data_IF_499589982299
#
_entry.id   IF_499589982299
#
_cell.length_a   1.000
_cell.length_b   1.000
_cell.length_c   1.000
_cell.angle_alpha   90.00
_cell.angle_beta   90.00
_cell.angle_gamma   90.00
#
_symmetry.space_group_name_H-M   'P 1'
#
loop_
_entity.id
_entity.type
_entity.pdbx_description
1 polymer ?
#
# COMPACT_ATOMS: atom_id res chain seq x y z
N UNK A 1 -17.73 9.03 -32.06
CA UNK A 1 -18.60 9.61 -30.95
C UNK A 1 -18.12 9.52 -29.78
N UNK A 2 -18.30 10.07 -28.68
CA UNK A 2 -18.17 10.36 -27.25
C UNK A 2 -18.27 9.10 -26.71
N UNK A 3 -17.82 8.22 -26.06
CA UNK A 3 -18.01 6.53 -25.59
C UNK A 3 -19.57 7.41 -24.54
N UNK A 4 -20.30 6.49 -24.90
CA UNK A 4 -21.23 6.73 -23.86
C UNK A 4 -21.41 5.11 -22.56
N UNK A 5 -20.96 3.97 -22.61
CA UNK A 5 -20.41 3.33 -21.72
C UNK A 5 -19.26 2.56 -21.94
N UNK A 6 -18.76 2.46 -20.41
CA UNK A 6 -17.51 1.80 -20.25
C UNK A 6 -17.79 0.50 -19.17
N UNK A 7 -16.37 -0.44 -19.22
CA UNK A 7 -16.70 -1.47 -17.94
C UNK A 7 -16.23 -0.92 -16.53
N UNK A 8 -16.50 -1.75 -15.54
CA UNK A 8 -15.58 -1.31 -14.06
C UNK A 8 -15.86 -2.66 -13.50
N UNK A 9 -14.91 -2.86 -12.81
CA UNK A 9 -14.71 -4.38 -11.86
C UNK A 9 -15.63 -3.98 -10.73
N UNK A 10 -16.67 -5.10 -10.65
CA UNK A 10 -16.98 -4.57 -9.13
C UNK A 10 -17.56 -5.81 -8.96
N UNK A 11 -17.36 -6.17 -7.32
CA UNK A 11 -17.55 -7.51 -6.79
C UNK A 11 -19.30 -7.40 -6.50
N UNK A 12 -19.72 -8.93 -6.99
CA UNK A 12 -20.82 -9.17 -6.82
C UNK A 12 -21.55 -10.42 -5.78
N UNK A 13 -20.21 -10.64 -5.11
CA UNK A 13 -20.19 -11.53 -4.36
C UNK A 13 -18.83 -12.71 -3.81
N UNK A 14 -19.02 -13.57 -2.77
CA UNK A 14 -17.80 -14.37 -2.49
C UNK A 14 -17.10 -14.65 -3.52
N UNK A 15 -15.98 -14.42 -3.77
CA UNK A 15 -15.50 -15.26 -5.02
C UNK A 15 -15.72 -14.59 -6.63
N UNK A 16 -16.98 -13.67 -6.50
CA UNK A 16 -17.45 -13.38 -7.93
C UNK A 16 -17.08 -11.91 -7.97
N UNK A 17 -16.41 -11.84 -8.65
CA UNK A 17 -16.15 -10.04 -9.75
C UNK A 17 -16.07 -10.16 -11.23
N UNK A 18 -16.70 -9.43 -11.71
CA UNK A 18 -16.71 -9.01 -13.03
C UNK A 18 -16.68 -7.75 -13.52
N UNK A 19 -16.41 -7.38 -14.70
CA UNK A 19 -16.70 -6.21 -15.50
C UNK A 19 -18.11 -6.30 -16.24
N UNK A 20 -18.78 -4.78 -15.19
CA UNK A 20 -20.03 -4.18 -15.32
C UNK A 20 -19.99 -3.42 -16.68
N UNK A 21 -21.02 -3.48 -17.38
CA UNK A 21 -21.40 -2.05 -18.31
C UNK A 21 -22.03 -1.09 -18.08
N UNK A 22 -21.04 0.28 -17.77
CA UNK A 22 -21.72 1.29 -17.05
C UNK A 22 -22.00 2.12 -17.74
N UNK A 23 -23.13 3.33 -17.63
CA UNK A 23 -22.59 4.64 -18.21
C UNK A 23 -21.29 5.76 -17.75
N UNK A 24 -20.69 6.06 -18.69
CA UNK A 24 -19.74 6.94 -18.14
C UNK A 24 -20.28 8.28 -17.70
N UNK A 25 -19.78 8.38 -16.46
CA UNK A 25 -19.93 9.28 -15.17
C UNK A 25 -19.56 10.62 -15.72
N UNK A 26 -20.59 11.45 -15.61
CA UNK A 26 -20.95 12.81 -15.62
C UNK A 26 -20.22 13.60 -14.30
N UNK A 27 -19.35 14.82 -14.26
CA UNK A 27 -19.06 15.53 -13.36
C UNK A 27 -20.32 16.35 -13.26
N UNK A 28 -20.33 16.19 -11.68
CA UNK A 28 -21.23 17.75 -11.19
C UNK A 28 -20.27 18.82 -11.04
N UNK A 29 -20.95 19.80 -10.43
CA UNK A 29 -20.28 21.16 -10.78
C UNK A 29 -19.47 21.50 -10.03
N UNK A 30 -18.37 20.59 -8.81
CA UNK A 30 -17.98 20.48 -7.65
C UNK A 30 -16.41 19.17 -8.05
N UNK A 31 -17.12 18.09 -9.14
CA UNK A 31 -16.63 17.05 -9.23
C UNK A 31 -15.81 17.40 -10.56
N UNK A 32 -14.76 16.02 -10.58
CA UNK A 32 -14.00 15.97 -11.50
C UNK A 32 -13.68 14.45 -12.50
N UNK A 33 -13.83 14.32 -13.53
CA UNK A 33 -13.66 12.69 -14.19
C UNK A 33 -12.35 13.04 -14.59
N UNK A 34 -11.56 11.86 -13.73
CA UNK A 34 -10.67 11.29 -14.22
C UNK A 34 -10.23 9.93 -15.18
N UNK A 35 -9.72 10.31 -16.53
CA UNK A 35 -9.26 9.31 -17.21
C UNK A 35 -8.09 8.00 -16.49
N UNK A 36 -8.70 6.92 -16.01
CA UNK A 36 -7.30 6.34 -15.28
C UNK A 36 -6.15 5.89 -16.49
N UNK A 37 -4.74 6.16 -16.04
CA UNK A 37 -4.13 4.87 -17.42
C UNK A 37 -3.69 4.42 -16.22
N UNK A 38 -3.38 4.09 -14.76
CA UNK A 38 -2.77 2.73 -14.27
C UNK A 38 -3.47 2.78 -12.83
N UNK A 39 -3.96 1.93 -12.77
CA UNK A 39 -4.45 1.54 -11.20
C UNK A 39 -3.71 -0.22 -10.94
N UNK A 40 -3.09 -0.08 -9.59
CA UNK A 40 -2.96 -0.99 -9.00
C UNK A 40 -3.95 -2.37 -8.03
N UNK A 41 -3.32 -3.25 -8.25
CA UNK A 41 -3.99 -4.23 -7.56
C UNK A 41 -3.44 -4.15 -5.81
N UNK A 42 -4.12 -4.23 -5.22
CA UNK A 42 -4.08 -4.20 -3.92
C UNK A 42 -4.48 -5.76 -3.04
N UNK A 43 -3.90 -5.99 -2.01
CA UNK A 43 -4.06 -7.17 -1.06
C UNK A 43 -5.78 -7.06 -0.48
N UNK A 44 -6.24 -5.62 -0.27
CA UNK A 44 -7.65 -5.58 0.04
C UNK A 44 -8.71 -5.59 -1.36
N UNK A 45 -8.00 -5.50 -2.32
CA UNK A 45 -9.18 -5.99 -3.90
C UNK A 45 -9.29 -7.51 -3.49
N UNK A 46 -8.02 -7.85 -3.12
CA UNK A 46 -8.24 -9.50 -3.38
C UNK A 46 -9.06 -10.08 -2.26
N UNK A 47 -9.03 -9.11 -0.89
CA UNK A 47 -9.79 -9.37 0.41
C UNK A 47 -11.24 -9.10 0.03
N UNK A 48 -11.75 -8.34 -0.68
CA UNK A 48 -12.98 -7.68 -1.10
C UNK A 48 -13.68 -8.90 -1.97
N UNK A 49 -13.02 -9.54 -3.04
CA UNK A 49 -13.16 -10.42 -3.90
C UNK A 49 -13.65 -11.61 -3.05
N UNK A 50 -12.74 -12.00 -2.09
CA UNK A 50 -12.60 -13.27 -1.34
C UNK A 50 -14.31 -13.31 -0.66
N UNK A 51 -14.17 -12.34 0.29
CA UNK A 51 -15.26 -12.10 0.97
C UNK A 51 -16.23 -11.61 0.42
N UNK A 52 -16.61 -10.87 -0.75
CA UNK A 52 -17.49 -10.65 -1.57
C UNK A 52 -18.34 -9.11 -0.87
N UNK A 53 -17.25 -8.42 -0.52
CA UNK A 53 -17.26 -6.71 -0.33
C UNK A 53 -16.19 -6.70 1.28
N UNK A 54 -16.85 -5.23 1.88
CA UNK A 54 -15.44 -5.05 2.87
C UNK A 54 -16.09 -5.63 4.16
N UNK A 55 -16.73 -6.66 4.02
CA UNK A 55 -17.26 -7.25 5.66
C UNK A 55 -19.12 -6.99 5.99
N UNK A 56 -19.38 -5.83 5.41
CA UNK A 56 -20.75 -6.32 5.38
C UNK A 56 -21.37 -6.26 4.02
N UNK A 57 -22.74 -6.57 4.31
CA UNK A 57 -23.30 -7.75 3.30
C UNK A 57 -23.74 -6.34 2.02
N UNK A 58 -23.45 -6.72 0.58
CA UNK A 58 -23.82 -6.13 -0.63
C UNK A 58 -25.25 -5.68 -0.55
N UNK A 59 -24.99 -4.46 -0.65
CA UNK A 59 -26.89 -3.73 -1.62
C UNK A 59 -26.65 -3.59 -2.90
N UNK A 60 -25.46 -3.35 -3.83
CA UNK A 60 -25.19 -3.14 -4.68
C UNK A 60 -23.71 -3.80 -5.01
N UNK A 61 -23.39 -4.05 -6.20
CA UNK A 61 -22.18 -4.81 -6.54
C UNK A 61 -21.07 -3.50 -6.14
N UNK A 62 -19.68 -4.12 -5.43
CA UNK A 62 -19.29 -3.02 -4.98
C UNK A 62 -18.08 -2.68 -5.91
N UNK A 63 -17.94 -1.72 -6.41
CA UNK A 63 -16.93 -1.04 -7.33
C UNK A 63 -15.49 -0.95 -6.65
N UNK A 64 -14.06 -1.83 -6.95
CA UNK A 64 -12.92 -1.74 -6.47
C UNK A 64 -11.73 -1.24 -7.24
N UNK A 65 -10.78 -1.24 -6.74
CA UNK A 65 -9.40 -0.01 -6.87
C UNK A 65 -9.30 1.10 -6.88
N UNK A 66 -8.13 1.27 -5.86
CA UNK A 66 -8.04 2.48 -5.18
C UNK A 66 -6.50 3.20 -5.24
N UNK A 67 -5.60 2.22 -5.98
CA UNK A 67 -4.28 2.92 -6.28
C UNK A 67 -3.99 3.12 -7.81
N UNK A 68 -4.44 4.79 -8.28
CA UNK A 68 -4.22 4.56 -9.39
C UNK A 68 -3.99 6.66 -9.51
N UNK A 69 -3.68 6.51 -10.87
CA UNK A 69 -3.55 7.95 -11.75
C UNK A 69 -3.78 7.62 -13.05
N UNK A 70 -3.74 9.21 -13.69
CA UNK A 70 -4.68 9.08 -15.02
C UNK A 70 -4.33 11.21 -14.90
N UNK A 71 -5.02 11.07 -16.21
CA UNK A 71 -5.81 12.55 -16.88
C UNK A 71 -6.90 12.89 -16.50
N UNK A 72 -7.01 14.58 -15.93
CA UNK A 72 -8.41 14.91 -15.64
C UNK A 72 -9.03 14.84 -16.91
N UNK A 73 -10.53 14.37 -17.33
CA UNK A 73 -10.90 14.07 -18.93
C UNK A 73 -11.91 15.76 -18.68
N UNK A 74 -12.84 15.57 -17.73
CA UNK A 74 -13.61 16.66 -17.78
C UNK A 74 -13.40 17.41 -16.29
N UNK A 75 -14.58 18.68 -16.48
CA UNK A 75 -14.25 19.31 -14.71
C UNK A 75 -15.67 20.04 -14.22
N UNK A 76 -15.87 19.89 -13.39
CA UNK A 76 -16.99 20.70 -12.73
C UNK A 76 -16.75 22.19 -12.93
N UNK A 77 -17.85 22.90 -12.72
CA UNK A 77 -18.17 24.53 -13.07
C UNK A 77 -17.65 24.61 -11.75
N UNK A 78 -17.51 24.66 -10.46
CA UNK A 78 -17.53 25.35 -9.52
C UNK A 78 -15.72 24.75 -8.99
N UNK A 79 -14.94 24.11 -9.82
CA UNK A 79 -13.96 23.42 -9.10
C UNK A 79 -12.48 24.81 -10.32
N UNK A 80 -12.21 25.14 -9.13
CA UNK A 80 -10.76 25.86 -9.53
C UNK A 80 -9.38 25.31 -10.11
N UNK A 81 -8.85 25.66 -9.93
CA UNK A 81 -7.05 25.11 -10.38
C UNK A 81 -7.10 24.15 -10.84
N UNK A 82 -7.90 23.17 -11.00
CA UNK A 82 -7.75 21.88 -12.17
C UNK A 82 -8.53 22.62 -13.76
N UNK A 83 -7.63 21.33 -14.74
CA UNK A 83 -7.73 21.77 -15.42
C UNK A 83 -7.98 20.41 -16.64
N UNK A 84 -8.88 20.21 -17.66
CA UNK A 84 -8.57 18.64 -18.92
C UNK A 84 -6.94 19.11 -19.39
N UNK A 85 -6.55 17.52 -18.76
CA UNK A 85 -5.70 17.22 -19.60
C UNK A 85 -4.38 17.33 -18.16
N UNK A 86 -4.64 17.49 -16.88
CA UNK A 86 -3.64 17.64 -15.94
C UNK A 86 -3.72 16.12 -15.63
N UNK A 87 -2.33 15.77 -15.27
CA UNK A 87 -1.76 14.24 -15.10
C UNK A 87 -2.39 14.22 -13.17
N UNK A 88 -2.78 13.49 -12.82
CA UNK A 88 -3.06 13.66 -11.52
C UNK A 88 -2.94 11.89 -10.68
N UNK A 89 -2.24 11.97 -9.03
CA UNK A 89 -2.53 11.09 -8.50
C UNK A 89 -3.70 11.45 -7.82
N UNK A 90 -4.57 10.24 -7.42
CA UNK A 90 -6.19 10.66 -6.66
C UNK A 90 -5.57 9.80 -5.47
N UNK A 91 -5.96 10.73 -4.69
CA UNK A 91 -6.01 10.04 -2.67
C UNK A 91 -7.32 9.78 -2.59
N UNK A 92 -7.47 8.15 -3.06
CA UNK A 92 -9.09 7.15 -1.94
C UNK A 92 -9.89 7.82 -1.15
N UNK A 93 -9.14 8.40 -0.39
CA UNK A 93 -9.55 8.31 1.49
C UNK A 93 -10.60 9.10 1.91
N UNK A 94 -11.13 10.23 0.73
CA UNK A 94 -12.08 11.17 0.99
C UNK A 94 -13.44 10.39 0.79
N UNK A 95 -13.79 9.56 -0.08
CA UNK A 95 -14.34 8.97 -0.71
C UNK A 95 -14.80 7.42 -0.66
N UNK A 96 -13.84 6.93 0.33
CA UNK A 96 -13.38 5.72 0.05
C UNK A 96 -13.64 4.69 -1.33
N UNK A 97 -12.90 5.20 -2.34
CA UNK A 97 -13.08 4.84 -3.71
C UNK A 97 -12.16 3.67 -3.70
N UNK A 98 -12.78 2.86 -4.00
CA UNK A 98 -12.39 1.46 -3.95
C UNK A 98 -12.39 0.76 -3.11
N UNK A 99 -12.81 1.29 -1.53
CA UNK A 99 -12.75 0.83 -0.56
C UNK A 99 -14.08 0.52 0.09
N UNK A 100 -15.29 0.52 -0.78
CA UNK A 100 -16.15 0.46 0.06
C UNK A 100 -16.92 1.82 -0.67
N UNK A 101 -16.59 2.54 -1.19
CA UNK A 101 -17.46 3.97 -1.72
C UNK A 101 -18.63 3.61 -2.89
N UNK A 102 -18.80 4.44 -3.48
CA UNK A 102 -19.91 4.33 -4.69
C UNK A 102 -18.95 4.10 -5.86
N UNK A 103 -17.63 4.86 -6.01
CA UNK A 103 -16.88 4.63 -7.14
C UNK A 103 -15.37 3.74 -7.16
N UNK A 104 -14.67 3.38 -8.24
CA UNK A 104 -13.98 2.63 -7.80
C UNK A 104 -12.80 2.14 -10.01
N UNK A 105 -11.70 3.02 -9.36
CA UNK A 105 -10.83 3.01 -10.24
C UNK A 105 -10.18 1.93 -11.01
N UNK A 106 -10.71 0.60 -11.00
CA UNK A 106 -10.64 -0.47 -11.75
C UNK A 106 -11.55 -0.32 -12.72
N UNK A 107 -11.22 0.67 -13.73
CA UNK A 107 -12.65 1.88 -14.61
C UNK A 107 -11.76 2.25 -15.64
N UNK A 108 -12.05 2.75 -16.97
CA UNK A 108 -11.69 3.97 -17.53
C UNK A 108 -11.75 5.36 -17.17
N UNK A 109 -12.86 5.54 -16.53
CA UNK A 109 -13.22 6.81 -16.40
C UNK A 109 -13.74 6.86 -14.73
N UNK A 110 -13.47 7.10 -13.95
CA UNK A 110 -13.99 7.70 -12.51
C UNK A 110 -14.44 8.88 -12.32
N UNK A 111 -15.55 9.34 -11.47
CA UNK A 111 -15.94 10.11 -10.78
C UNK A 111 -14.74 10.50 -9.51
N UNK A 112 -14.42 11.60 -9.29
CA UNK A 112 -13.51 12.11 -8.14
C UNK A 112 -14.37 13.32 -7.52
N UNK A 113 -15.46 13.14 -6.72
CA UNK A 113 -16.66 13.92 -5.79
C UNK A 113 -15.79 15.16 -5.20
N UNK A 114 -16.35 16.46 -5.25
CA UNK A 114 -15.39 17.44 -4.40
C UNK A 114 -14.09 17.61 -4.29
N UNK A 115 -13.72 17.31 -5.91
CA UNK A 115 -11.92 17.59 -6.11
C UNK A 115 -11.44 18.40 -5.77
N UNK A 116 -10.27 18.09 -4.82
CA UNK A 116 -9.76 19.61 -4.73
C UNK A 116 -7.87 19.18 -4.84
N UNK A 117 -6.87 19.98 -5.01
CA UNK A 117 -5.99 20.10 -5.47
C UNK A 117 -5.27 19.92 -3.97
N UNK A 118 -4.52 19.12 -3.03
CA UNK A 118 -3.63 19.04 -1.96
C UNK A 118 -4.33 18.16 -0.87
N UNK A 119 -5.30 17.52 -1.94
CA UNK A 119 -6.98 16.59 -0.94
C UNK A 119 -7.10 14.98 -1.70
N UNK A 120 -7.82 15.64 -2.32
CA UNK A 120 -8.47 13.88 -3.09
C UNK A 120 -7.48 14.24 -4.62
N UNK A 121 -6.68 15.43 -5.12
CA UNK A 121 -6.15 15.24 -6.56
C UNK A 121 -4.05 15.82 -6.22
N UNK A 122 -3.41 14.84 -6.98
CA UNK A 122 -2.70 15.80 -6.57
C UNK A 122 -1.88 15.81 -8.30
N UNK A 123 -1.34 16.89 -8.11
CA UNK A 123 -0.66 17.17 -9.85
C UNK A 123 0.89 16.11 -9.71
N UNK A 124 0.82 15.75 -11.12
CA UNK A 124 1.65 14.50 -11.65
C UNK A 124 2.36 15.47 -13.17
N UNK A 125 4.10 15.72 -12.66
CA UNK A 125 4.32 15.87 -14.39
C UNK A 125 4.49 14.88 -15.04
N UNK A 126 4.40 15.32 -16.20
CA UNK A 126 4.39 14.41 -17.54
C UNK A 126 5.23 13.32 -17.09
N UNK A 127 6.51 13.89 -17.09
CA UNK A 127 7.67 12.65 -17.56
C UNK A 127 7.36 11.47 -16.35
N UNK A 128 6.58 12.11 -15.18
CA UNK A 128 6.28 10.70 -14.65
C UNK A 128 5.58 9.51 -15.49
N UNK A 129 5.98 7.68 -15.50
CA UNK A 129 5.18 7.32 -15.94
C UNK A 129 3.47 7.27 -14.43
N UNK A 130 2.54 7.12 -15.30
CA UNK A 130 1.21 6.72 -14.15
C UNK A 130 1.66 5.47 -13.88
N UNK A 131 2.18 4.32 -14.19
CA UNK A 131 1.95 3.46 -13.25
C UNK A 131 3.21 3.29 -11.86
N UNK A 132 4.27 5.06 -11.47
CA UNK A 132 4.74 5.16 -10.50
C UNK A 132 3.60 6.16 -10.07
N UNK A 133 3.38 7.17 -10.63
CA UNK A 133 2.08 7.90 -9.97
C UNK A 133 0.97 6.99 -9.11
N UNK A 134 0.73 6.18 -9.55
CA UNK A 134 -0.33 5.36 -8.70
C UNK A 134 0.20 4.14 -7.69
N UNK A 135 1.55 4.59 -7.00
CA UNK A 135 2.24 3.86 -6.23
C UNK A 135 2.07 4.97 -5.29
N UNK A 136 1.77 6.23 -5.34
CA UNK A 136 1.52 7.42 -4.11
C UNK A 136 0.67 6.70 -2.78
N UNK A 137 -0.53 5.78 -3.42
CA UNK A 137 -1.22 5.32 -1.96
C UNK A 137 -0.47 4.33 -1.52
N UNK A 138 -0.04 3.00 -2.16
CA UNK A 138 0.45 2.33 -0.90
C UNK A 138 2.13 2.73 -0.34
N UNK A 139 2.62 3.53 -0.62
CA UNK A 139 4.09 4.61 -0.63
C UNK A 139 3.02 5.47 1.26
N UNK A 140 1.87 6.35 0.90
CA UNK A 140 1.42 6.74 2.03
C UNK A 140 0.50 6.24 2.78
N UNK A 141 0.66 4.81 2.70
CA UNK A 141 -0.14 3.85 4.00
C UNK A 141 0.87 3.17 4.90
N UNK A 142 2.58 2.91 3.50
CA UNK A 142 3.65 2.91 4.44
C UNK A 142 4.14 3.96 5.41
N UNK A 143 3.85 5.22 5.01
CA UNK A 143 4.66 6.29 5.49
C UNK A 143 3.43 6.87 6.68
N UNK A 144 2.31 6.50 6.73
CA UNK A 144 1.68 6.64 7.98
C UNK A 144 1.72 5.63 9.19
N UNK A 145 2.47 4.42 8.64
CA UNK A 145 2.44 3.77 9.72
C UNK A 145 3.64 3.44 10.75
N UNK A 146 4.87 4.15 9.71
CA UNK A 146 5.92 4.82 10.09
C UNK A 146 5.83 6.10 11.29
N UNK A 147 5.22 6.78 10.93
CA UNK A 147 5.15 8.02 11.28
C UNK A 147 4.23 7.96 12.85
N UNK A 148 3.43 6.95 12.65
CA UNK A 148 2.65 6.48 14.09
C UNK A 148 3.88 5.84 15.44
N UNK A 149 4.98 5.46 14.94
CA UNK A 149 5.74 4.85 15.38
C UNK A 149 7.00 5.63 15.46
N UNK A 150 6.81 7.38 15.10
CA UNK A 150 8.12 7.88 15.38
C UNK A 150 9.60 7.62 15.08
N UNK A 151 9.38 7.12 13.47
CA UNK A 151 10.76 6.04 13.15
C UNK A 151 11.55 7.70 13.24
N UNK A 152 13.10 7.33 13.52
CA UNK A 152 14.11 8.26 13.42
C UNK A 152 15.11 7.65 12.39
N UNK A 153 15.87 8.56 11.74
CA UNK A 153 17.21 7.96 10.54
C UNK A 153 18.40 7.17 11.22
N UNK A 154 18.07 6.91 12.52
CA UNK A 154 19.28 5.93 13.44
C UNK A 154 18.84 4.86 14.47
N UNK A 155 17.13 4.42 13.87
CA UNK A 155 16.65 3.22 14.35
C UNK A 155 17.37 2.65 13.64
N UNK A 156 17.60 1.16 14.19
CA UNK A 156 17.45 -0.32 13.53
C UNK A 156 15.98 -0.36 13.29
N UNK A 157 15.72 -0.58 11.98
CA UNK A 157 14.17 -0.93 11.36
C UNK A 157 14.27 -1.94 11.13
N UNK A 158 13.30 -3.00 11.34
CA UNK A 158 13.31 -4.57 10.83
C UNK A 158 11.58 -4.53 10.14
N UNK A 159 11.70 -4.57 8.88
CA UNK A 159 10.32 -4.80 8.20
C UNK A 159 10.21 -6.48 7.99
N UNK A 160 8.61 -6.59 8.77
CA UNK A 160 8.62 -7.82 8.31
C UNK A 160 7.51 -8.13 7.20
N UNK A 161 7.78 -9.36 6.05
CA UNK A 161 7.19 -8.72 4.75
C UNK A 161 7.57 -8.26 3.83
N UNK A 162 7.93 -8.77 2.24
CA UNK A 162 8.34 -8.16 1.54
C UNK A 162 7.41 -8.03 -0.05
N UNK A 163 5.68 -7.91 0.68
CA UNK A 163 4.81 -7.46 -0.39
C UNK A 163 4.71 -6.32 -0.47
N UNK A 164 3.66 -5.97 -1.28
CA UNK A 164 3.77 -4.24 -1.87
C UNK A 164 4.09 -3.16 -0.51
N UNK A 165 3.46 -3.60 0.81
CA UNK A 165 3.22 -2.58 1.60
C UNK A 165 4.50 -2.31 2.14
N UNK A 166 5.81 -3.87 2.19
CA UNK A 166 6.55 -4.06 2.95
C UNK A 166 7.64 -3.25 1.91
N UNK A 167 7.50 -3.57 0.56
CA UNK A 167 8.67 -2.28 -0.20
C UNK A 167 8.53 -1.36 -0.20
N UNK A 168 7.15 -0.89 0.00
CA UNK A 168 6.80 0.68 0.21
C UNK A 168 7.32 1.67 1.60
N UNK A 169 7.32 0.34 2.89
CA UNK A 169 7.62 0.92 3.47
C UNK A 169 9.66 1.00 3.91
N UNK A 170 10.28 0.02 3.09
CA UNK A 170 11.64 -0.09 2.76
C UNK A 170 11.81 1.78 1.98
N UNK A 171 10.80 2.20 0.78
CA UNK A 171 10.90 2.71 0.04
C UNK A 171 11.12 4.14 1.33
N UNK A 172 9.92 4.48 1.94
CA UNK A 172 9.39 5.43 2.86
C UNK A 172 10.59 5.72 3.74
N UNK A 173 11.04 4.65 4.82
CA UNK A 173 12.24 4.69 5.70
C UNK A 173 13.55 5.24 5.03
N UNK A 174 13.78 4.62 3.25
CA UNK A 174 14.80 5.59 2.77
C UNK A 174 14.82 6.87 2.87
N UNK A 175 13.30 7.20 2.47
CA UNK A 175 13.33 9.09 1.90
C UNK A 175 13.25 9.63 3.23
N UNK A 176 12.72 9.22 4.56
CA UNK A 176 13.17 9.49 5.66
C UNK A 176 14.84 9.19 6.47
N UNK A 177 15.96 9.01 5.34
CA UNK A 177 17.13 8.86 5.98
C UNK A 177 17.28 8.01 6.90
N UNK A 178 16.61 6.81 6.75
CA UNK A 178 17.11 5.64 7.73
C UNK A 178 18.00 4.67 6.85
N UNK A 179 18.92 4.84 8.13
CA UNK A 179 20.04 4.03 7.43
C UNK A 179 20.29 2.67 7.41
N UNK A 180 19.78 1.75 8.70
CA UNK A 180 19.98 0.71 9.09
C UNK A 180 18.63 -0.11 9.03
N UNK A 181 18.52 -0.40 7.92
CA UNK A 181 16.66 -1.31 6.98
C UNK A 181 16.90 -2.75 7.10
N UNK A 182 16.40 -3.49 7.70
CA UNK A 182 16.32 -5.11 7.62
C UNK A 182 14.81 -5.19 7.04
N UNK A 183 15.18 -6.53 6.06
CA UNK A 183 13.88 -6.80 5.74
C UNK A 183 13.72 -8.36 5.66
N UNK A 184 12.73 -8.61 6.11
CA UNK A 184 12.83 -9.95 6.48
C UNK A 184 11.32 -11.06 5.24
N UNK A 185 11.84 -11.74 4.70
CA UNK A 185 10.61 -12.28 3.76
C UNK A 185 10.68 -14.00 3.79
N UNK A 186 9.67 -14.84 2.85
CA UNK A 186 10.26 -16.00 2.73
C UNK A 186 10.59 -16.57 1.35
N UNK A 187 10.38 -15.39 0.48
CA UNK A 187 10.33 -15.17 -0.82
C UNK A 187 11.26 -14.76 -1.62
N UNK A 188 11.87 -15.83 -1.98
CA UNK A 188 13.67 -15.06 -2.50
C UNK A 188 13.79 -13.93 -3.83
N UNK A 189 12.85 -13.71 -4.47
CA UNK A 189 12.43 -12.78 -5.02
C UNK A 189 11.49 -11.58 -5.11
N UNK A 190 10.95 -11.57 -3.81
CA UNK A 190 10.63 -10.71 -3.06
C UNK A 190 12.16 -10.07 -2.37
N UNK A 191 12.53 -10.83 -1.83
CA UNK A 191 13.83 -10.05 -0.76
C UNK A 191 15.18 -9.52 -2.27
N UNK A 192 14.98 -9.80 -3.48
CA UNK A 192 15.69 -9.35 -4.48
C UNK A 192 15.18 -7.85 -5.01
N UNK A 193 13.78 -7.95 -4.91
CA UNK A 193 13.50 -6.52 -4.76
C UNK A 193 13.21 -5.12 -4.41
N UNK A 194 13.45 -5.90 -2.79
CA UNK A 194 14.00 -5.04 -1.60
C UNK A 194 15.07 -4.36 -1.50
N UNK A 195 15.86 -5.48 -1.89
CA UNK A 195 17.39 -5.27 -2.21
C UNK A 195 17.32 -4.10 -2.81
N UNK A 196 17.22 -4.20 -4.44
CA UNK A 196 17.18 -2.98 -5.09
C UNK A 196 16.52 -2.03 -5.21
N UNK A 197 15.76 -2.09 -4.16
CA UNK A 197 15.13 -0.77 -3.19
C UNK A 197 15.62 -0.04 -2.37
N UNK A 198 16.79 -0.87 -2.11
CA UNK A 198 17.61 -0.24 -1.45
C UNK A 198 17.62 -0.40 0.18
N UNK A 199 16.96 -1.91 0.57
CA UNK A 199 17.29 -2.46 2.18
C UNK A 199 18.40 -2.97 2.12
N UNK A 200 19.08 -2.70 2.86
CA UNK A 200 20.65 -3.02 3.65
C UNK A 200 21.02 -4.78 3.76
N UNK A 201 19.78 -4.94 4.63
CA UNK A 201 19.84 -6.44 4.74
C UNK A 201 18.65 -6.73 4.29
N UNK A 202 18.73 -8.00 3.94
CA UNK A 202 17.48 -9.11 3.95
C UNK A 202 17.65 -10.37 4.38
N UNK A 203 16.46 -10.86 4.86
CA UNK A 203 16.74 -12.03 5.98
C UNK A 203 15.27 -13.10 5.21
N UNK A 204 15.92 -14.24 4.63
CA UNK A 204 15.45 -14.96 4.24
C UNK A 204 14.94 -15.86 5.60
N UNK A 205 13.29 -15.93 5.70
CA UNK A 205 12.66 -16.61 6.86
C UNK A 205 12.49 -18.16 6.82
N UNK A 206 12.99 -18.29 5.88
CA UNK A 206 12.73 -20.00 5.40
C UNK A 206 14.20 -20.74 5.62
N UNK A 207 14.83 -19.97 6.13
CA UNK A 207 16.65 -21.08 5.93
C UNK A 207 17.02 -20.70 7.24
N UNK A 208 16.55 -20.09 8.39
CA UNK A 208 16.89 -20.19 9.71
C UNK A 208 15.75 -19.10 10.66
N UNK A 209 16.64 -19.04 11.75
CA UNK A 209 15.77 -18.39 13.05
C UNK A 209 16.07 -17.05 12.42
N UNK A 210 14.63 -15.90 12.28
CA UNK A 210 14.79 -14.67 12.77
C UNK A 210 15.17 -14.28 13.53
N UNK A 211 15.52 -14.55 14.45
CA UNK A 211 16.16 -14.03 15.97
C UNK A 211 17.37 -13.96 15.76
N UNK A 212 18.47 -14.95 15.10
CA UNK A 212 20.39 -15.11 15.04
C UNK A 212 20.33 -14.41 13.89
N UNK A 213 19.19 -14.43 12.91
CA UNK A 213 19.49 -13.32 11.72
C UNK A 213 19.70 -11.90 12.01
N UNK A 214 18.36 -11.42 12.78
CA UNK A 214 18.45 -10.01 13.36
C UNK A 214 19.46 -9.59 14.74
N UNK A 215 19.23 -10.67 15.04
CA UNK A 215 20.68 -10.57 16.36
C UNK A 215 22.73 -10.19 15.35
N UNK A 216 22.01 -10.80 14.45
CA UNK A 216 24.04 -10.63 13.02
C UNK A 216 23.71 -8.90 12.89
N UNK A 217 22.56 -8.64 12.60
CA UNK A 217 22.30 -7.49 11.70
C UNK A 217 22.45 -6.23 12.29
N UNK A 218 21.57 -6.46 13.82
CA UNK A 218 21.39 -5.56 14.29
C UNK A 218 22.25 -5.28 16.01
N UNK A 219 22.57 -6.39 16.25
CA UNK A 219 23.06 -6.56 17.56
C UNK A 219 21.99 -6.99 18.54
N UNK A 220 22.37 -7.49 19.86
CA UNK A 220 21.94 -8.51 20.84
C UNK A 220 22.20 -7.66 22.08
N UNK A 221 21.17 -7.87 23.19
CA UNK A 221 21.67 -7.59 24.48
C UNK A 221 20.87 -8.58 25.55
N UNK A 222 20.76 -8.13 26.44
CA UNK A 222 20.76 -9.05 27.75
C UNK A 222 19.81 -7.94 28.42
N UNK A 223 18.67 -8.35 29.03
CA UNK A 223 18.21 -7.27 30.29
C UNK A 223 16.90 -8.29 30.97
N UNK A 224 17.76 -8.32 31.88
CA UNK A 224 16.79 -8.98 33.73
C UNK A 224 16.90 -10.73 33.34
N UNK A 225 18.15 -11.10 32.85
CA UNK A 225 18.94 -12.37 31.95
C UNK A 225 17.99 -12.70 31.02
N UNK A 226 17.36 -11.77 30.28
CA UNK A 226 16.50 -12.39 29.08
C UNK A 226 17.30 -11.64 27.83
N UNK A 227 17.72 -12.42 26.95
CA UNK A 227 18.11 -12.19 25.55
C UNK A 227 17.46 -11.30 24.41
N UNK A 228 17.63 -10.02 23.88
CA UNK A 228 16.70 -9.84 23.06
C UNK A 228 17.23 -8.74 22.06
N UNK A 229 17.02 -9.05 20.24
CA UNK A 229 17.36 -8.07 19.66
C UNK A 229 17.60 -6.73 19.40
N UNK A 230 18.76 -5.94 19.02
CA UNK A 230 18.89 -4.40 19.13
C UNK A 230 18.22 -3.76 18.53
N UNK A 231 16.76 -3.98 17.69
CA UNK A 231 16.19 -3.60 16.85
C UNK A 231 15.39 -2.72 17.50
N UNK A 232 14.95 -1.01 17.45
CA UNK A 232 14.30 -0.40 17.78
C UNK A 232 12.86 -0.38 17.05
N UNK A 233 13.02 -0.64 16.36
CA UNK A 233 11.11 -0.24 15.58
C UNK A 233 11.07 -1.47 14.55
N UNK A 234 9.72 -2.54 14.59
CA UNK A 234 8.90 -3.53 13.46
C UNK A 234 8.62 -2.69 12.95
N UNK A 235 8.03 -2.86 11.43
CA UNK A 235 7.10 -2.80 10.48
C UNK A 235 6.45 -3.68 10.29
N UNK A 236 5.07 -4.35 10.74
CA UNK A 236 4.57 -5.56 10.00
C UNK A 236 3.86 -5.31 9.15
N UNK A 237 4.50 -5.65 7.51
CA UNK A 237 3.30 -5.36 6.77
C UNK A 237 3.35 -7.49 6.18
N UNK A 238 3.25 -8.28 7.20
CA UNK A 238 3.47 -9.81 6.49
C UNK A 238 1.55 -10.13 6.83
N UNK A 239 1.48 -9.59 8.46
CA UNK A 239 0.19 -9.94 8.75
C UNK A 239 -0.17 -11.68 8.79
N UNK A 240 1.52 -12.07 9.57
CA UNK A 240 1.41 -13.90 10.24
C UNK A 240 1.82 -13.47 11.16
N UNK A 241 0.69 -14.16 12.42
CA UNK A 241 0.53 -14.25 13.92
C UNK A 241 1.74 -14.41 14.52
N UNK A 242 2.26 -15.92 14.24
CA UNK A 242 3.56 -16.37 14.53
C UNK A 242 4.79 -15.33 14.35
N UNK A 243 4.97 -14.39 13.59
CA UNK A 243 5.63 -13.31 12.95
C UNK A 243 5.89 -12.22 13.85
N UNK A 244 4.78 -11.83 14.47
CA UNK A 244 4.54 -11.19 15.28
C UNK A 244 4.57 -11.68 16.81
N UNK A 245 4.31 -12.73 17.15
CA UNK A 245 5.11 -13.34 18.15
C UNK A 245 5.75 -13.72 18.26
N UNK A 246 6.99 -14.37 17.66
CA UNK A 246 8.52 -14.02 17.63
C UNK A 246 9.11 -12.45 17.82
N UNK A 247 8.28 -11.87 17.02
CA UNK A 247 8.92 -10.41 17.26
C UNK A 247 8.53 -9.76 18.81
N UNK A 248 7.56 -9.71 19.20
CA UNK A 248 7.23 -9.55 21.04
C UNK A 248 8.64 -10.34 21.75
N UNK A 249 8.12 -11.44 21.14
CA UNK A 249 9.44 -12.65 22.29
C UNK A 249 10.76 -11.46 22.67
N UNK A 250 11.26 -11.37 21.04
CA UNK A 250 12.61 -10.70 21.23
C UNK A 250 12.85 -9.22 20.87
N UNK A 251 12.03 -8.65 21.22
CA UNK A 251 11.88 -7.04 21.44
C UNK A 251 12.58 -6.87 22.84
N UNK A 252 13.37 -5.78 22.51
CA UNK A 252 14.21 -5.13 23.77
C UNK A 252 13.39 -3.69 24.19
N UNK A 253 14.12 -3.32 25.62
CA UNK A 253 12.89 -2.54 26.03
C UNK A 253 12.27 -1.38 25.18
N UNK A 254 11.48 -0.76 25.31
CA UNK A 254 10.76 -0.08 24.33
C UNK A 254 10.60 0.13 22.65
N UNK A 255 10.76 -1.02 22.52
CA UNK A 255 10.83 -1.48 21.34
C UNK A 255 9.14 -1.04 20.54
N UNK A 256 9.33 -0.14 19.33
CA UNK A 256 8.23 0.14 18.81
C UNK A 256 7.60 -0.84 17.35
N UNK A 257 6.49 -1.23 17.70
CA UNK A 257 5.97 -1.96 16.97
C UNK A 257 4.79 -1.18 16.07
N UNK A 258 4.82 -1.56 14.91
CA UNK A 258 3.54 -0.59 13.61
C UNK A 258 3.35 -1.88 12.75
N UNK A 259 1.71 -2.04 13.00
CA UNK A 259 1.07 -3.44 12.24
C UNK A 259 -0.09 -2.45 11.16
N UNK A 260 0.57 -2.26 9.85
CA UNK A 260 -0.09 -2.13 8.82
C UNK A 260 -0.72 -3.41 8.31
N UNK A 261 -0.21 -4.74 8.15
CA UNK A 261 -0.88 -5.71 8.28
C UNK A 261 -2.11 -6.06 8.16
N UNK A 262 -3.09 -6.58 7.42
CA UNK A 262 -4.34 -7.03 7.25
C UNK A 262 -4.20 -8.78 7.80
N UNK A 263 -5.09 -8.49 9.55
CA UNK A 263 -4.60 -9.96 9.84
C UNK A 263 -6.46 -10.69 9.84
N UNK A 264 -5.73 -11.53 9.12
CA UNK A 264 -7.36 -12.68 8.73
C UNK A 264 -7.78 -13.09 9.81
N UNK A 265 -7.08 -13.89 10.99
CA UNK A 265 -7.45 -13.93 12.27
C UNK A 265 -7.03 -13.29 13.19
N UNK A 266 -7.14 -13.61 14.42
CA UNK A 266 -6.74 -12.94 15.98
C UNK A 266 -5.43 -13.40 16.47
N UNK A 267 -4.92 -12.72 16.66
CA UNK A 267 -3.30 -13.00 17.01
C UNK A 267 -3.08 -12.97 18.88
N UNK A 268 -2.48 -14.09 19.24
CA UNK A 268 -2.18 -13.90 20.80
C UNK A 268 -0.76 -12.99 20.89
N UNK A 269 -0.95 -12.16 21.57
CA UNK A 269 -0.09 -10.94 22.14
C UNK A 269 0.22 -11.48 23.54
N UNK A 270 1.69 -11.49 23.89
CA UNK A 270 2.11 -11.58 25.08
C UNK A 270 2.88 -10.07 25.62
N UNK A 271 1.32 -10.55 26.78
CA UNK A 271 1.39 -8.96 27.32
C UNK A 271 1.89 -8.97 28.53
N UNK A 272 2.41 -9.72 29.20
CA UNK A 272 3.50 -10.14 30.33
C UNK A 272 4.67 -9.47 29.61
N UNK A 273 5.36 -10.05 28.46
CA UNK A 273 6.30 -9.17 28.26
C UNK A 273 6.52 -8.22 27.50
N UNK A 274 5.59 -7.43 27.06
CA UNK A 274 5.08 -6.22 26.18
C UNK A 274 4.94 -5.03 27.53
N UNK A 275 4.35 -5.66 28.43
CA UNK A 275 4.38 -4.97 30.41
C UNK A 275 6.04 -4.32 30.64
N UNK A 276 6.77 -6.04 30.71
CA UNK A 276 8.03 -6.23 31.02
C UNK A 276 8.58 -5.19 30.59
N UNK A 277 8.73 -4.87 29.37
CA UNK A 277 9.52 -3.84 28.32
C UNK A 277 9.32 -3.17 28.21
N UNK A 278 8.34 -2.79 28.69
CA UNK A 278 7.04 -1.04 27.60
C UNK A 278 7.06 -1.06 26.08
N UNK A 279 6.98 -2.16 25.59
CA UNK A 279 6.77 -2.49 24.12
C UNK A 279 5.29 -1.72 23.98
N UNK A 280 5.61 -0.43 22.66
CA UNK A 280 4.42 -0.05 21.99
C UNK A 280 4.50 -0.95 20.99
N UNK A 281 2.84 -1.59 20.85
CA UNK A 281 2.35 -2.00 19.54
C UNK A 281 1.06 -1.18 18.92
N UNK A 282 1.02 -0.34 18.15
CA UNK A 282 0.13 0.52 17.41
C UNK A 282 -0.55 -0.03 15.85
N UNK A 283 -1.86 -0.24 16.04
CA UNK A 283 -2.62 -0.95 14.71
C UNK A 283 -2.51 0.82 13.68
N UNK A 284 -1.80 0.22 12.01
CA UNK A 284 -2.12 1.49 11.72
C UNK A 284 -3.58 1.25 10.23
N UNK A 285 -4.34 2.29 10.48
CA UNK A 285 -5.27 2.14 8.93
C UNK A 285 -5.26 2.98 7.53
N UNK A 286 -4.35 3.73 8.38
CA UNK A 286 -3.88 4.93 6.99
C UNK A 286 -5.38 5.55 6.34
N UNK A 287 -6.03 6.29 7.30
CA UNK A 287 -7.21 6.74 6.46
C UNK A 287 -7.20 7.94 7.41
N UNK A 288 -7.80 9.20 6.10
CA UNK A 288 -7.28 10.78 6.16
C UNK A 288 -6.11 10.98 5.96
N UNK A 289 -5.05 10.47 5.72
CA UNK A 289 -3.31 10.95 5.41
C UNK A 289 -3.14 11.83 4.30
N UNK A 290 -3.72 12.96 4.20
CA UNK A 290 -3.80 13.86 3.37
C UNK A 290 -2.24 14.15 2.68
N UNK A 291 -1.28 14.29 4.26
CA UNK A 291 -0.04 14.88 4.27
C UNK A 291 1.03 13.71 3.80
N UNK A 292 0.82 12.69 4.09
CA UNK A 292 1.51 11.49 3.96
C UNK A 292 1.45 10.88 2.63
N UNK A 293 0.13 11.50 2.10
CA UNK A 293 -0.16 11.07 0.26
C UNK A 293 0.06 11.86 -0.42
N UNK A 294 0.35 13.68 -0.15
CA UNK A 294 1.64 14.83 -0.62
C UNK A 294 2.82 14.52 -0.55
N UNK A 295 3.69 14.26 0.62
CA UNK A 295 4.81 13.56 0.51
C UNK A 295 5.29 12.30 -0.17
N UNK A 296 4.31 11.15 -0.45
CA UNK A 296 5.17 10.06 -1.14
C UNK A 296 4.65 10.73 -2.99
N UNK A 297 3.65 11.81 -2.84
CA UNK A 297 3.63 12.53 -4.72
C UNK A 297 5.25 13.13 -4.83
N UNK A 298 5.51 13.90 -3.61
CA UNK A 298 6.63 14.32 -3.84
C UNK A 298 7.86 13.81 -4.35
N UNK A 299 7.54 12.44 -3.30
CA UNK A 299 9.08 11.90 -3.29
C UNK A 299 9.01 11.07 -4.93
N UNK A 300 8.14 10.73 -5.08
CA UNK A 300 7.52 10.33 -6.57
C UNK A 300 8.21 10.97 -7.56
N UNK A 301 7.79 12.60 -7.49
CA UNK A 301 8.25 13.38 -8.53
C UNK A 301 9.59 13.90 -8.60
N UNK A 302 10.19 13.62 -6.96
CA UNK A 302 11.63 14.05 -7.49
C UNK A 302 12.32 13.17 -7.96
N UNK A 303 12.07 11.59 -7.85
CA UNK A 303 12.51 11.00 -8.96
C UNK A 303 13.93 10.64 -7.93
N UNK A 304 14.23 10.73 -7.14
CA UNK A 304 15.61 10.41 -6.26
C UNK A 304 15.69 9.03 -5.82
N UNK A 305 14.52 8.11 -5.61
CA UNK A 305 14.46 6.31 -5.84
C UNK A 305 13.70 6.20 -6.77
N UNK A 306 14.51 5.14 -7.37
CA UNK A 306 14.15 4.32 -8.66
C UNK A 306 12.74 3.01 -8.07
N UNK A 307 11.32 3.16 -7.89
CA UNK A 307 10.49 2.90 -8.11
C UNK A 307 10.25 1.52 -8.51
N UNK A 308 10.73 1.60 -10.09
CA UNK A 308 10.32 0.76 -10.90
C UNK A 308 10.46 -1.32 -10.17
N UNK A 309 11.38 -1.51 -9.24
CA UNK A 309 11.22 -2.83 -8.35
C UNK A 309 10.28 -2.99 -7.77
N UNK A 310 9.67 -1.83 -7.30
CA UNK A 310 7.97 -1.97 -6.67
C UNK A 310 6.96 -3.08 -7.61
N UNK A 311 7.05 -2.60 -9.12
CA UNK A 311 6.01 -3.15 -9.70
C UNK A 311 6.58 -4.58 -10.70
N UNK A 312 5.93 -5.84 -10.71
CA UNK A 312 6.10 -6.91 -10.70
C UNK A 312 5.72 -7.26 -12.48
N UNK A 313 4.49 -6.87 -12.69
CA UNK A 313 3.67 -6.87 -14.01
C UNK A 313 2.71 -5.51 -14.26
N UNK A 314 2.78 -5.46 -15.77
CA UNK A 314 2.27 -4.62 -15.94
C UNK A 314 0.90 -5.29 -16.96
N UNK A 315 -0.26 -5.33 -16.99
CA UNK A 315 -1.40 -5.83 -17.84
C UNK A 315 -2.50 -4.65 -18.31
N UNK A 316 -2.73 -5.16 -19.31
CA UNK A 316 -3.85 -4.20 -19.75
C UNK A 316 -5.22 -4.56 -19.41
N UNK A 317 -5.75 -3.79 -18.82
CA UNK A 317 -7.39 -4.21 -18.27
C UNK A 317 -7.80 -4.71 -18.95
N UNK A 318 -8.21 -4.73 -20.38
CA UNK A 318 -9.16 -5.83 -20.72
C UNK A 318 -8.55 -7.31 -20.58
N UNK A 319 -7.18 -7.58 -19.76
CA UNK A 319 -7.07 -8.56 -19.11
C UNK A 319 -7.06 -9.03 -17.94
N UNK A 320 -7.95 -8.30 -17.22
CA UNK A 320 -8.09 -8.16 -15.56
C UNK A 320 -8.42 -9.73 -15.01
N UNK A 321 -9.00 -10.19 -15.51
CA UNK A 321 -9.31 -11.80 -15.03
C UNK A 321 -7.56 -12.26 -14.82
N UNK A 322 -6.63 -11.82 -15.19
CA UNK A 322 -4.84 -12.85 -15.71
C UNK A 322 -4.34 -11.13 -14.56
N UNK A 323 -5.12 -10.26 -14.84
CA UNK A 323 -4.19 -9.99 -13.12
C UNK A 323 -4.66 -10.25 -12.16
N UNK A 324 -5.71 -10.13 -11.91
CA UNK A 324 -6.57 -10.99 -10.66
C UNK A 324 -5.61 -12.26 -9.78
N UNK A 325 -5.25 -13.09 -10.86
CA UNK A 325 -4.77 -14.36 -11.00
C UNK A 325 -3.39 -14.09 -10.48
N UNK A 326 -2.89 -13.67 -11.14
CA UNK A 326 -1.36 -13.12 -11.22
C UNK A 326 -1.45 -11.84 -10.19
N UNK A 327 -1.70 -11.38 -9.27
CA UNK A 327 -1.69 -10.47 -8.41
C UNK A 327 -2.14 -11.34 -6.51
N UNK A 328 -2.69 -12.92 -7.09
CA UNK A 328 -2.60 -13.70 -6.16
C UNK A 328 -1.63 -14.67 -6.10
N UNK A 329 -0.48 -14.87 -7.06
CA UNK A 329 0.18 -15.61 -7.38
C UNK A 329 2.04 -14.42 -5.95
N UNK A 330 1.35 -15.17 -4.82
CA UNK A 330 1.99 -14.22 -3.97
C UNK A 330 3.71 -14.27 -4.02
N UNK A 331 4.39 -16.23 -4.39
CA UNK A 331 5.77 -15.81 -4.98
C UNK A 331 6.00 -15.30 -5.93
N UNK A 332 5.61 -14.98 -6.86
CA UNK A 332 6.04 -14.30 -8.34
C UNK A 332 5.59 -12.89 -8.45
N UNK A 333 4.86 -12.58 -7.59
CA UNK A 333 4.22 -10.94 -8.26
C UNK A 333 4.21 -10.32 -6.73
N UNK A 334 4.68 -8.70 -7.26
CA UNK A 334 5.07 -7.43 -6.03
C UNK A 334 3.50 -7.03 -6.60
N UNK A 335 3.64 -5.65 -6.91
CA UNK A 335 2.55 -4.65 -7.51
C UNK A 335 2.49 -5.42 -8.64
N UNK A 336 1.23 -5.69 -9.16
CA UNK A 336 0.70 -5.93 -10.65
C UNK A 336 -0.37 -4.36 -10.79
N UNK A 337 0.07 -4.10 -11.87
CA UNK A 337 -0.67 -2.94 -12.41
C UNK A 337 -1.39 -3.10 -13.38
N UNK A 338 -2.42 -2.44 -13.06
CA UNK A 338 -3.66 -2.51 -14.71
C UNK A 338 -3.21 -1.05 -15.69
N UNK A 339 -2.95 -1.28 -16.94
CA UNK A 339 -2.89 -0.25 -17.70
C UNK A 339 -4.42 0.14 -18.68
N UNK A 340 -4.29 1.33 -18.79
CA UNK A 340 -5.67 1.72 -19.71
C UNK A 340 -5.08 2.21 -20.86
N UNK A 341 -5.53 1.64 -22.15
CA UNK A 341 -4.94 2.46 -23.19
C UNK A 341 -5.70 2.76 -24.35
#
# INVERSE_FOLDING_TARGET
MPMTTMQVARVHGPGDVRLDDVTVPKPGPRDVVVRVEACGICGSDLGYIALGGTGAPLSEPMPIGHEFAGIVEWVGTDVRDVQPGLRVAVNPDDRNIGNGGLEGAMARFILVPDAKIGSSLYAVPAHVAPALAALAEPLSVALHGINLVDVKPDDKVAVIGAGPIGLSAVVMLRHRGVKNIVIIDREASRLARARALGAKTTINASTGSITEMLATAHGEGTRLGHRHVDTDVFIDAAGAPPALAEVIAIAKFRARISVIALYKKPCAVDLFKMMMNEIMLIGSIALGRHAEFGEAVDMIVAGEINLAPMISHHIPFEQFNEAIDTARDAANSAKVMLEFV
#
